data_IF_831002131972
#
_entry.id   IF_831002131972
#
_cell.length_a   1.000
_cell.length_b   1.000
_cell.length_c   1.000
_cell.angle_alpha   90.00
_cell.angle_beta   90.00
_cell.angle_gamma   90.00
#
_symmetry.space_group_name_H-M   'P 1'
#
loop_
_entity.id
_entity.type
_entity.pdbx_description
1 polymer ?
#
# COMPACT_ATOMS: atom_id res chain seq x y z
N UNK A 1 6.52 16.81 -23.74
CA UNK A 1 6.90 15.38 -24.03
C UNK A 1 8.43 15.09 -23.33
N UNK A 2 9.39 15.22 -23.70
CA UNK A 2 10.81 15.12 -23.37
C UNK A 2 11.47 15.05 -21.82
N UNK A 3 10.44 16.68 -21.21
CA UNK A 3 10.97 17.06 -19.99
C UNK A 3 10.35 16.30 -18.21
N UNK A 4 9.24 15.73 -19.22
CA UNK A 4 8.23 14.92 -18.07
C UNK A 4 9.01 13.53 -17.90
N UNK A 5 9.27 13.09 -19.26
CA UNK A 5 10.26 11.53 -19.41
C UNK A 5 11.40 11.84 -18.12
N UNK A 6 12.00 13.10 -18.61
CA UNK A 6 13.35 13.07 -17.86
C UNK A 6 13.10 13.23 -16.05
N UNK A 7 12.14 13.72 -15.90
CA UNK A 7 11.26 14.06 -14.49
C UNK A 7 10.98 12.85 -13.75
N UNK A 8 10.46 11.52 -14.15
CA UNK A 8 10.23 10.05 -14.11
C UNK A 8 11.38 9.59 -13.99
N UNK A 9 12.08 9.66 -14.79
CA UNK A 9 13.34 8.92 -14.90
C UNK A 9 14.47 9.56 -13.74
N UNK A 10 13.92 10.70 -12.90
CA UNK A 10 15.33 10.97 -11.85
C UNK A 10 14.36 10.45 -10.90
N UNK A 11 12.68 10.10 -10.67
CA UNK A 11 11.99 9.02 -9.87
C UNK A 11 12.86 7.95 -9.92
N UNK A 12 12.85 7.32 -10.88
CA UNK A 12 12.97 5.97 -10.76
C UNK A 12 14.75 5.56 -10.64
N UNK A 13 15.27 6.66 -10.53
CA UNK A 13 17.21 6.30 -10.41
C UNK A 13 17.18 7.07 -8.77
N UNK A 14 16.34 8.03 -8.07
CA UNK A 14 16.60 8.48 -6.93
C UNK A 14 15.76 7.55 -5.61
N UNK A 15 14.82 6.80 -6.19
CA UNK A 15 14.35 6.10 -5.28
C UNK A 15 14.96 4.63 -5.03
N UNK A 16 15.22 4.65 -3.46
CA UNK A 16 16.40 4.04 -2.28
C UNK A 16 17.51 4.37 -3.09
N UNK A 17 17.87 5.35 -3.55
CA UNK A 17 19.46 5.55 -3.82
C UNK A 17 19.51 7.18 -3.11
N UNK A 18 18.95 7.85 -2.86
CA UNK A 18 18.77 9.02 -2.43
C UNK A 18 17.15 9.30 -1.86
N UNK A 19 17.05 9.25 -0.34
CA UNK A 19 16.17 9.53 0.32
C UNK A 19 15.16 10.71 -0.15
N UNK A 20 15.81 11.69 0.39
CA UNK A 20 15.51 12.95 0.47
C UNK A 20 15.19 13.35 -0.60
N UNK A 21 16.00 13.02 -2.02
CA UNK A 21 15.73 13.71 -3.26
C UNK A 21 14.56 13.17 -4.02
N UNK A 22 14.20 11.91 -3.25
CA UNK A 22 13.01 11.13 -3.51
C UNK A 22 12.00 11.55 -2.95
N UNK A 23 12.23 11.99 -1.57
CA UNK A 23 10.65 12.26 -1.00
C UNK A 23 10.65 13.56 -1.47
N UNK A 24 11.47 14.73 -1.67
CA UNK A 24 11.00 15.92 -2.52
C UNK A 24 10.51 15.90 -4.04
N UNK A 25 10.61 14.78 -4.40
CA UNK A 25 10.32 13.97 -5.70
C UNK A 25 9.00 13.44 -5.82
N UNK A 26 8.64 13.20 -4.77
CA UNK A 26 7.16 12.41 -4.58
C UNK A 26 6.18 13.52 -4.05
N UNK A 27 6.68 14.48 -3.33
CA UNK A 27 6.08 15.63 -1.88
C UNK A 27 5.39 16.58 -3.44
N UNK A 28 6.43 17.11 -3.92
CA UNK A 28 6.46 18.59 -4.44
C UNK A 28 6.22 18.35 -5.78
N UNK A 29 6.71 17.09 -6.38
CA UNK A 29 7.00 16.43 -8.25
C UNK A 29 5.77 15.93 -8.41
N UNK A 30 5.33 15.06 -8.05
CA UNK A 30 4.67 13.51 -8.48
C UNK A 30 3.15 13.97 -8.29
N UNK A 31 2.90 14.05 -6.84
CA UNK A 31 1.75 13.89 -6.46
C UNK A 31 0.75 15.03 -6.71
N UNK A 32 1.15 16.59 -6.88
CA UNK A 32 0.56 17.80 -7.54
C UNK A 32 0.40 17.23 -8.79
N UNK A 33 1.10 16.70 -9.93
CA UNK A 33 1.01 16.09 -11.36
C UNK A 33 -0.42 14.99 -11.07
N UNK A 34 -0.22 14.40 -10.47
CA UNK A 34 -1.31 13.21 -10.24
C UNK A 34 -2.93 13.84 -9.75
N UNK A 35 -2.65 15.34 -8.71
CA UNK A 35 -3.85 15.82 -8.33
C UNK A 35 -4.45 16.93 -9.63
N UNK A 36 -3.89 17.26 -10.57
CA UNK A 36 -3.92 18.62 -11.40
C UNK A 36 -4.03 18.21 -12.88
N UNK A 37 -2.72 17.43 -13.35
CA UNK A 37 -2.55 17.15 -14.23
C UNK A 37 -2.60 16.04 -14.96
N UNK A 38 -3.81 15.25 -15.02
CA UNK A 38 -4.03 13.71 -15.69
C UNK A 38 -3.15 13.71 -17.14
N UNK A 39 -3.90 14.67 -17.93
CA UNK A 39 -3.71 14.90 -19.36
C UNK A 39 -1.83 14.54 -19.39
N UNK A 40 -0.96 14.85 -18.41
CA UNK A 40 0.71 14.67 -18.37
C UNK A 40 0.70 12.84 -18.00
N UNK A 41 -0.07 13.03 -16.88
CA UNK A 41 0.06 11.51 -16.34
C UNK A 41 -0.37 10.30 -16.97
N UNK A 42 -1.68 10.63 -17.81
CA UNK A 42 -2.13 9.47 -18.26
C UNK A 42 -1.29 8.76 -19.64
N UNK A 43 -0.26 9.17 -20.58
CA UNK A 43 0.18 8.65 -21.35
C UNK A 43 1.62 7.86 -20.48
N UNK A 44 2.09 8.21 -19.33
CA UNK A 44 2.82 7.33 -18.57
C UNK A 44 2.44 6.88 -17.49
N UNK A 45 1.43 6.59 -17.54
CA UNK A 45 0.99 6.15 -16.31
C UNK A 45 1.64 4.83 -15.48
N UNK A 46 1.90 4.06 -17.03
CA UNK A 46 2.88 2.41 -16.58
C UNK A 46 4.56 3.23 -15.36
N UNK A 47 4.96 3.87 -15.59
CA UNK A 47 6.05 4.35 -15.18
C UNK A 47 5.82 5.20 -14.10
N UNK A 48 4.64 6.06 -13.92
CA UNK A 48 4.06 6.42 -12.42
C UNK A 48 3.67 5.62 -11.87
N UNK A 49 3.38 4.43 -11.97
CA UNK A 49 2.63 3.57 -11.36
C UNK A 49 3.68 2.67 -10.53
N UNK A 50 4.87 2.30 -11.52
CA UNK A 50 6.10 1.69 -11.23
C UNK A 50 6.56 2.44 -10.34
N UNK A 51 6.91 3.63 -10.70
CA UNK A 51 7.57 4.35 -9.28
C UNK A 51 7.08 4.61 -7.78
N UNK A 52 5.41 4.27 -8.05
CA UNK A 52 4.57 4.52 -7.01
C UNK A 52 5.21 3.13 -6.30
N UNK A 53 4.73 2.11 -7.02
CA UNK A 53 4.59 0.83 -6.31
C UNK A 53 6.53 0.16 -5.88
N UNK A 54 7.21 0.60 -6.29
CA UNK A 54 8.27 0.73 -5.75
C UNK A 54 8.67 1.31 -4.64
N UNK A 55 8.20 2.64 -4.63
CA UNK A 55 8.18 3.32 -2.88
C UNK A 55 7.31 2.88 -2.37
N UNK A 56 5.82 2.09 -2.76
CA UNK A 56 5.35 1.75 -1.96
C UNK A 56 6.17 0.28 -0.80
N UNK A 57 7.18 -0.37 -1.25
CA UNK A 57 7.83 -1.40 -0.48
C UNK A 57 8.81 -0.65 0.14
N UNK A 58 9.26 0.31 0.23
CA UNK A 58 9.93 1.20 1.21
C UNK A 58 10.18 0.95 2.36
N UNK A 59 11.23 1.07 3.23
CA UNK A 59 11.82 0.75 4.82
C UNK A 59 11.09 2.49 5.10
N UNK A 60 11.06 3.32 4.54
CA UNK A 60 11.07 4.71 4.84
C UNK A 60 9.30 4.81 4.99
N UNK A 61 8.63 5.10 6.08
CA UNK A 61 7.00 5.22 6.51
C UNK A 61 6.53 6.22 5.70
N UNK A 62 7.58 7.68 5.45
CA UNK A 62 7.42 8.60 4.73
C UNK A 62 6.70 8.42 3.31
N UNK A 63 7.90 7.87 2.51
CA UNK A 63 7.73 7.10 1.02
C UNK A 63 6.84 6.62 0.76
N UNK A 64 6.51 5.42 1.84
CA UNK A 64 5.18 4.54 1.65
C UNK A 64 3.97 5.04 1.74
N UNK A 65 3.97 6.64 2.77
CA UNK A 65 2.70 6.77 2.78
C UNK A 65 2.31 7.92 1.99
N UNK A 66 3.36 8.63 1.24
CA UNK A 66 3.07 9.40 -0.30
C UNK A 66 2.50 8.72 -1.80
N UNK A 67 3.36 7.20 -1.23
CA UNK A 67 3.07 6.52 -2.62
C UNK A 67 2.01 6.05 -2.30
N UNK A 68 1.47 5.69 -1.24
CA UNK A 68 -0.18 4.99 -1.35
C UNK A 68 -0.80 6.05 -1.15
N UNK A 69 -0.57 7.78 -0.81
CA UNK A 69 -1.84 8.91 -1.56
C UNK A 69 -1.62 8.57 -2.79
N UNK A 70 -0.96 8.84 -3.64
CA UNK A 70 -0.12 8.74 -5.41
C UNK A 70 -0.99 7.97 -5.93
N UNK A 71 -1.01 6.69 -5.34
CA UNK A 71 -2.05 4.86 -5.60
C UNK A 71 -3.45 5.73 -5.32
N UNK A 72 -3.79 6.11 -4.44
CA UNK A 72 -5.14 6.59 -4.30
C UNK A 72 -5.64 7.41 -5.29
N UNK A 73 -4.82 8.54 -5.45
CA UNK A 73 -4.98 9.52 -6.59
C UNK A 73 -5.32 8.93 -7.61
N UNK A 74 -4.86 7.84 -8.46
CA UNK A 74 -4.67 7.18 -9.50
C UNK A 74 -6.09 6.64 -9.46
N UNK A 75 -6.58 5.84 -8.67
CA UNK A 75 -7.74 5.27 -8.51
C UNK A 75 -9.21 5.99 -8.04
N UNK A 76 -9.03 6.94 -7.43
CA UNK A 76 -10.16 8.25 -7.53
C UNK A 76 -10.66 9.10 -8.34
N UNK A 77 -9.75 8.94 -9.34
CA UNK A 77 -9.49 9.98 -10.01
C UNK A 77 -9.58 9.01 -11.45
N UNK A 78 -9.56 10.46 -12.67
CA UNK A 78 -9.95 10.33 -13.98
C UNK A 78 -9.23 8.89 -14.74
N UNK A 79 -8.03 8.45 -14.17
CA UNK A 79 -7.32 7.64 -14.67
C UNK A 79 -7.90 5.96 -14.03
N UNK A 80 -8.96 5.94 -13.53
CA UNK A 80 -9.22 4.81 -12.95
C UNK A 80 -9.39 3.29 -13.68
N UNK A 81 -9.81 3.76 -15.01
CA UNK A 81 -9.96 2.83 -15.62
C UNK A 81 -8.70 2.25 -16.09
N UNK A 82 -7.99 2.57 -16.43
CA UNK A 82 -6.57 2.47 -16.78
C UNK A 82 -5.55 1.86 -15.60
N UNK A 83 -6.02 2.86 -14.08
CA UNK A 83 -5.10 2.47 -13.07
C UNK A 83 -5.41 0.83 -12.70
N UNK A 84 -6.71 0.09 -12.70
CA UNK A 84 -7.32 -1.22 -13.04
C UNK A 84 -6.11 -2.50 -13.61
N UNK A 85 -5.45 -1.85 -14.64
CA UNK A 85 -4.50 -3.09 -14.95
C UNK A 85 -3.74 -3.27 -14.03
N UNK A 86 -3.70 -2.19 -12.83
CA UNK A 86 -2.40 -2.75 -11.86
C UNK A 86 -2.97 -3.59 -10.60
N UNK A 87 -4.26 -3.93 -10.87
CA UNK A 87 -4.92 -4.35 -9.59
C UNK A 87 -4.46 -5.40 -8.28
N UNK A 88 -3.70 -6.59 -9.42
CA UNK A 88 -3.10 -7.20 -8.74
C UNK A 88 -1.85 -6.85 -7.87
N UNK A 89 -1.10 -6.30 -8.82
CA UNK A 89 0.11 -5.66 -8.01
C UNK A 89 -0.45 -4.52 -6.66
N UNK A 90 -1.12 -3.65 -7.03
CA UNK A 90 -1.29 -3.08 -5.79
C UNK A 90 -1.89 -4.40 -4.52
N UNK A 91 -2.69 -4.82 -4.60
CA UNK A 91 -3.14 -5.67 -3.79
C UNK A 91 -2.11 -6.82 -3.13
N UNK A 92 -1.40 -6.98 -3.87
CA UNK A 92 -0.32 -7.78 -3.28
C UNK A 92 0.56 -6.20 -2.86
N UNK A 93 1.25 -5.32 -3.04
CA UNK A 93 1.96 -4.05 -2.27
C UNK A 93 0.95 -4.02 -1.16
N UNK A 94 -0.28 -3.97 -0.91
CA UNK A 94 -1.05 -3.58 0.12
C UNK A 94 -0.84 -4.51 1.14
N UNK A 95 -1.51 -6.21 0.54
CA UNK A 95 -0.23 -7.46 1.56
C UNK A 95 0.79 -6.67 1.86
N UNK A 96 1.68 -6.50 1.51
CA UNK A 96 3.41 -5.99 1.79
C UNK A 96 3.28 -5.23 2.78
N UNK A 97 2.50 -4.05 2.44
CA UNK A 97 2.29 -2.80 3.05
C UNK A 97 2.06 -3.50 4.67
N UNK A 98 0.80 -3.84 4.82
CA UNK A 98 -0.05 -4.02 6.04
C UNK A 98 1.00 -5.20 7.10
N UNK A 99 1.65 -5.67 6.47
CA UNK A 99 2.18 -6.86 6.96
C UNK A 99 3.73 -6.10 7.62
N UNK A 100 4.00 -5.56 6.78
CA UNK A 100 5.72 -4.83 7.44
C UNK A 100 4.74 -3.54 8.55
N UNK A 101 3.80 -2.56 8.37
CA UNK A 101 3.84 -1.56 9.02
C UNK A 101 2.69 -1.40 9.81
N UNK A 102 1.73 -2.24 9.84
CA UNK A 102 0.51 -2.66 10.79
C UNK A 102 0.82 -4.00 11.60
N UNK A 103 1.03 -4.71 11.07
CA UNK A 103 0.76 -6.68 11.93
C UNK A 103 2.40 -6.72 12.46
N UNK A 104 3.53 -6.16 12.01
CA UNK A 104 4.84 -6.48 12.34
C UNK A 104 4.78 -5.86 13.73
N UNK A 105 5.90 -6.66 14.30
CA UNK A 105 6.17 -6.22 15.92
C UNK A 105 7.55 -5.45 15.77
N UNK A 106 7.96 -5.27 17.07
CA UNK A 106 9.50 -4.14 16.59
C UNK A 106 10.32 -5.57 16.04
N UNK A 107 11.48 -3.96 15.38
CA UNK A 107 12.73 -5.15 15.17
C UNK A 107 13.43 -6.19 16.13
N UNK A 108 14.01 -6.72 16.09
CA UNK A 108 15.44 -7.87 17.06
C UNK A 108 15.97 -7.53 18.11
N UNK A 109 15.71 -6.95 19.52
CA UNK A 109 16.43 -6.10 20.31
C UNK A 109 15.42 -4.91 20.59
N UNK A 110 14.88 -4.77 20.21
CA UNK A 110 13.48 -3.06 20.82
C UNK A 110 12.47 -4.04 21.22
N UNK A 111 12.02 -4.68 21.29
CA UNK A 111 10.95 -5.18 21.66
C UNK A 111 10.70 -6.31 22.95
N UNK A 112 9.51 -7.29 23.40
CA UNK A 112 9.53 -8.53 23.64
C UNK A 112 9.51 -9.74 22.69
N UNK A 113 9.77 -10.50 22.95
CA UNK A 113 9.86 -11.77 22.27
C UNK A 113 8.63 -12.24 21.77
N UNK A 114 8.05 -12.49 20.59
CA UNK A 114 6.43 -12.67 20.23
C UNK A 114 6.16 -12.07 19.00
N UNK A 115 5.27 -12.51 18.49
CA UNK A 115 4.78 -12.62 17.13
C UNK A 115 5.29 -12.10 15.99
N UNK A 116 4.68 -11.95 14.88
CA UNK A 116 5.00 -11.42 13.16
C UNK A 116 5.80 -10.32 13.44
N UNK A 117 7.36 -10.61 12.48
CA UNK A 117 8.27 -9.64 12.48
C UNK A 117 8.60 -9.33 10.80
N UNK A 118 7.73 -8.75 10.01
CA UNK A 118 8.14 -8.96 8.72
C UNK A 118 9.70 -8.72 7.94
N UNK A 119 10.63 -9.09 7.51
CA UNK A 119 11.66 -8.96 6.96
C UNK A 119 12.38 -7.86 6.86
N UNK A 120 11.47 -7.09 6.23
CA UNK A 120 11.59 -5.49 6.08
C UNK A 120 12.04 -4.73 7.61
N UNK A 121 11.24 -4.86 8.20
CA UNK A 121 10.89 -4.95 10.45
C UNK A 121 12.39 -5.16 10.40
N UNK A 122 12.44 -6.36 10.15
CA UNK A 122 14.51 -7.55 10.83
C UNK A 122 14.92 -6.43 10.03
N UNK A 123 15.34 -5.91 9.10
CA UNK A 123 16.53 -4.61 8.31
C UNK A 123 16.56 -3.42 8.74
N UNK A 124 15.27 -2.91 9.53
CA UNK A 124 14.85 -1.47 10.09
C UNK A 124 15.70 -1.45 11.32
N UNK A 125 16.24 0.05 11.62
CA UNK A 125 17.24 0.78 12.68
C UNK A 125 16.09 1.41 13.42
N UNK A 126 16.32 1.20 14.64
CA UNK A 126 15.86 2.07 15.88
C UNK A 126 15.28 3.19 15.31
N UNK A 127 15.76 4.10 14.33
CA UNK A 127 14.88 5.52 13.84
C UNK A 127 13.80 5.20 13.00
N UNK A 128 14.74 4.42 11.98
CA UNK A 128 13.31 3.81 10.97
C UNK A 128 12.06 3.60 11.50
N UNK A 129 12.13 2.54 12.46
CA UNK A 129 11.43 1.63 13.13
C UNK A 129 10.25 2.59 14.61
N UNK A 130 10.95 3.67 14.77
CA UNK A 130 10.16 4.69 15.36
C UNK A 130 9.82 6.10 14.62
N UNK A 131 9.65 5.98 13.56
CA UNK A 131 9.58 6.74 12.25
C UNK A 131 7.96 5.98 11.81
N UNK A 132 8.02 4.72 11.73
CA UNK A 132 7.39 3.73 11.48
C UNK A 132 6.54 3.54 12.46
N UNK A 133 6.57 3.38 13.63
CA UNK A 133 5.36 3.60 14.65
C UNK A 133 4.45 4.84 14.64
N UNK A 134 5.08 5.74 14.49
CA UNK A 134 4.69 7.58 14.51
C UNK A 134 3.69 7.37 13.66
N UNK A 135 4.02 7.10 12.09
CA UNK A 135 2.82 7.02 10.74
C UNK A 135 2.21 5.86 11.12
N UNK A 136 1.95 5.05 11.68
CA UNK A 136 1.43 3.51 11.32
C UNK A 136 0.11 3.92 11.28
N UNK A 137 -0.61 5.20 12.47
CA UNK A 137 -1.60 5.33 12.25
C UNK A 137 -2.25 5.78 10.83
N UNK A 138 -1.61 6.69 10.12
CA UNK A 138 -1.87 7.31 8.59
C UNK A 138 -1.65 6.09 7.92
N UNK A 139 -0.90 5.78 8.05
CA UNK A 139 -0.62 4.00 6.98
C UNK A 139 -1.57 3.28 7.26
N UNK A 140 -2.30 3.51 8.03
CA UNK A 140 -3.51 1.84 8.52
C UNK A 140 -4.91 2.58 7.73
N UNK A 141 -4.79 4.17 7.85
CA UNK A 141 -5.84 4.87 6.90
C UNK A 141 -5.93 4.98 5.35
N UNK A 142 -4.61 5.06 5.09
CA UNK A 142 -3.75 5.22 3.92
C UNK A 142 -4.37 3.46 3.11
N UNK A 143 -3.92 2.35 3.67
CA UNK A 143 -4.87 1.45 3.14
C UNK A 143 -5.25 0.61 3.04
N UNK A 144 -6.25 1.25 4.13
CA UNK A 144 -8.17 1.31 3.86
C UNK A 144 -8.84 1.64 2.86
N UNK A 145 -8.12 3.05 2.98
CA UNK A 145 -8.45 3.69 1.20
C UNK A 145 -8.09 2.87 0.52
N UNK A 146 -7.10 2.58 0.20
CA UNK A 146 -6.22 1.67 -0.85
C UNK A 146 -7.00 0.25 -1.16
N UNK A 147 -8.04 0.10 0.20
CA UNK A 147 -8.44 -1.45 -0.47
C UNK A 147 -10.23 -1.08 -0.73
N UNK A 148 -10.64 -0.13 -0.31
CA UNK A 148 -11.93 0.25 -0.29
C UNK A 148 -11.61 0.51 -1.91
N UNK A 149 -10.80 1.43 -2.54
CA UNK A 149 -10.65 1.93 -4.04
C UNK A 149 -10.49 0.36 -4.76
N UNK A 150 -9.94 -0.33 -4.34
CA UNK A 150 -9.37 -2.05 -5.04
C UNK A 150 -10.75 -2.12 -5.10
N UNK A 151 -11.52 -2.27 -4.22
CA UNK A 151 -12.75 -3.31 -4.01
C UNK A 151 -13.99 -2.75 -4.98
N UNK A 152 -14.31 -1.03 -5.01
CA UNK A 152 -14.98 -0.91 -5.80
C UNK A 152 -14.60 -0.70 -7.06
N UNK A 153 -13.64 -0.92 -7.62
CA UNK A 153 -13.00 -1.40 -8.98
C UNK A 153 -13.05 -3.32 -9.01
N UNK A 154 -13.06 -3.40 -8.45
CA UNK A 154 -13.05 -4.98 -8.65
C UNK A 154 -14.45 -6.02 -7.96
N UNK A 155 -15.54 -5.22 -8.03
CA UNK A 155 -16.49 -5.39 -7.20
C UNK A 155 -16.35 -7.14 -6.43
N UNK A 156 -16.46 -8.32 -8.03
CA UNK A 156 -16.76 -9.36 -7.70
C UNK A 156 -15.34 -10.21 -7.70
N UNK A 157 -14.42 -9.26 -7.58
CA UNK A 157 -13.12 -9.73 -7.89
C UNK A 157 -12.26 -10.32 -6.75
N UNK A 158 -12.26 -9.19 -5.46
CA UNK A 158 -11.74 -9.22 -4.33
C UNK A 158 -11.99 -9.99 -3.35
N UNK A 159 -13.60 -10.19 -3.39
CA UNK A 159 -13.89 -11.70 -1.99
C UNK A 159 -13.61 -12.90 -2.85
N UNK A 160 -13.45 -13.03 -4.23
CA UNK A 160 -12.78 -13.67 -4.65
C UNK A 160 -11.54 -14.44 -4.51
N UNK A 161 -10.92 -13.29 -4.49
CA UNK A 161 -9.71 -13.35 -4.33
C UNK A 161 -9.28 -13.74 -2.81
N UNK A 162 -9.79 -13.06 -1.99
CA UNK A 162 -9.24 -13.06 -0.45
C UNK A 162 -10.07 -14.66 -0.46
N UNK A 163 -11.00 -15.15 -0.90
CA UNK A 163 -11.22 -16.34 -0.22
C UNK A 163 -10.84 -17.62 -0.68
N UNK A 164 -9.84 -17.29 -2.07
CA UNK A 164 -9.12 -18.13 -2.74
C UNK A 164 -7.62 -18.57 -2.03
N UNK A 165 -7.27 -16.96 -1.37
CA UNK A 165 -6.45 -16.79 -0.35
C UNK A 165 -6.42 -17.18 0.85
N UNK A 166 -7.67 -17.25 1.36
CA UNK A 166 -8.12 -17.97 2.74
C UNK A 166 -8.29 -19.26 2.74
N UNK A 167 -8.60 -20.17 1.56
CA UNK A 167 -8.60 -21.32 1.03
C UNK A 167 -7.45 -21.95 0.58
N UNK A 168 -6.27 -21.16 0.50
CA UNK A 168 -4.97 -21.52 0.16
C UNK A 168 -4.18 -21.06 2.04
N UNK A 169 -4.93 -20.74 2.60
CA UNK A 169 -4.26 -20.72 3.92
C UNK A 169 -4.65 -22.10 4.65
N UNK A 170 -5.43 -22.88 4.22
CA UNK A 170 -5.52 -23.82 5.07
C UNK A 170 -5.23 -25.21 4.39
N UNK A 171 -4.22 -25.03 3.17
CA UNK A 171 -4.58 -26.09 2.85
C UNK A 171 -2.60 -26.50 2.98
N UNK A 172 -2.38 -25.52 3.64
CA UNK A 172 -0.74 -25.63 3.35
C UNK A 172 0.02 -26.00 5.00
N UNK A 173 0.71 -26.85 4.73
CA UNK A 173 1.46 -27.81 5.55
C UNK A 173 2.59 -26.52 6.62
N UNK A 174 2.23 -25.86 7.33
CA UNK A 174 3.25 -24.54 7.82
C UNK A 174 4.70 -25.25 8.29
N UNK A 175 5.54 -24.86 7.85
CA UNK A 175 7.14 -24.47 8.49
C UNK A 175 6.69 -23.34 9.77
N UNK A 176 7.49 -23.57 10.82
CA UNK A 176 7.63 -22.81 11.56
C UNK A 176 7.88 -21.39 11.54
N UNK A 177 8.14 -20.85 10.63
CA UNK A 177 8.33 -19.32 10.07
C UNK A 177 6.67 -18.83 9.45
N UNK A 178 5.87 -19.56 8.98
CA UNK A 178 4.59 -19.37 8.31
C UNK A 178 3.87 -19.53 9.28
N UNK A 179 3.89 -20.04 10.80
CA UNK A 179 3.45 -20.33 11.84
C UNK A 179 2.59 -18.52 12.56
N UNK A 180 3.58 -17.78 12.33
CA UNK A 180 3.28 -16.93 13.01
C UNK A 180 2.87 -15.81 11.92
N UNK A 181 3.10 -15.88 10.52
CA UNK A 181 2.49 -15.15 9.23
C UNK A 181 1.02 -15.50 8.88
N UNK A 182 0.49 -16.95 9.34
CA UNK A 182 -0.67 -17.33 8.94
C UNK A 182 -2.13 -16.48 9.78
N UNK A 183 -1.47 -15.98 11.11
CA UNK A 183 -2.75 -15.82 11.98
C UNK A 183 -2.73 -13.81 11.17
N UNK A 184 -1.28 -13.48 11.01
CA UNK A 184 -1.60 -12.19 10.35
C UNK A 184 -1.97 -12.08 8.89
N UNK A 185 -2.20 -12.75 8.15
CA UNK A 185 -2.67 -13.09 6.67
C UNK A 185 -4.63 -13.11 7.04
N UNK A 186 -4.77 -13.79 7.87
CA UNK A 186 -6.08 -13.74 8.60
C UNK A 186 -6.63 -12.34 8.79
N UNK A 187 -5.85 -11.91 9.30
CA UNK A 187 -6.35 -10.18 10.32
C UNK A 187 -6.13 -9.57 9.06
N UNK A 188 -5.36 -9.78 8.06
CA UNK A 188 -5.21 -9.00 6.68
C UNK A 188 -6.67 -9.12 5.83
N UNK A 189 -6.92 -10.29 5.51
CA UNK A 189 -8.46 -10.02 4.96
C UNK A 189 -9.50 -9.50 5.85
N UNK A 190 -9.47 -9.71 7.54
CA UNK A 190 -10.33 -9.74 7.69
C UNK A 190 -10.41 -7.64 7.75
N UNK A 191 -8.68 -6.81 7.74
CA UNK A 191 -9.02 -5.82 7.98
C UNK A 191 -9.65 -4.89 6.37
N UNK A 192 -9.05 -6.15 5.44
CA UNK A 192 -9.70 -5.47 3.92
C UNK A 192 -11.58 -5.21 3.87
N UNK A 193 -12.10 -6.26 4.41
CA UNK A 193 -13.41 -6.64 4.75
C UNK A 193 -13.99 -5.38 5.80
N UNK A 194 -13.16 -5.41 6.91
CA UNK A 194 -13.37 -4.16 7.44
C UNK A 194 -13.81 -3.09 6.61
N UNK A 195 -12.27 -2.54 5.74
CA UNK A 195 -12.38 -1.54 5.29
C UNK A 195 -13.22 -1.44 3.81
N UNK A 196 -13.88 -2.41 3.54
CA UNK A 196 -14.38 -2.55 2.39
C UNK A 196 -16.32 -2.23 2.94
N UNK A 197 -16.63 -3.22 3.92
CA UNK A 197 -17.97 -2.47 4.93
C UNK A 197 -18.33 -1.38 5.72
N UNK A 198 -17.76 -0.69 5.88
CA UNK A 198 -17.59 0.52 6.53
C UNK A 198 -18.28 1.74 5.56
N UNK A 199 -18.99 1.15 4.49
CA UNK A 199 -19.67 2.15 3.68
C UNK A 199 -21.06 1.81 3.56
N UNK A 200 -21.51 0.28 4.13
CA UNK A 200 -22.77 -0.61 4.04
C UNK A 200 -23.67 0.12 5.61
N UNK A 201 -22.45 0.43 6.05
CA UNK A 201 -23.55 0.57 7.53
C UNK A 201 -23.96 2.14 7.17
N UNK A 202 -23.17 3.18 6.60
CA UNK A 202 -23.42 4.55 6.53
C UNK A 202 -24.40 4.61 5.49
N UNK A 203 -24.53 4.35 4.21
CA UNK A 203 -25.74 4.16 3.42
C UNK A 203 -26.89 3.66 4.17
N UNK A 204 -26.88 2.81 4.76
CA UNK A 204 -27.97 2.20 5.11
C UNK A 204 -28.95 2.79 6.51
N UNK A 205 -28.14 3.48 7.37
CA UNK A 205 -28.59 4.78 8.14
C UNK A 205 -28.80 6.32 7.33
N UNK A 206 -28.22 6.41 6.36
CA UNK A 206 -28.54 7.53 5.23
C UNK A 206 -30.22 7.14 4.68
N UNK A 207 -30.72 6.34 4.48
CA UNK A 207 -31.92 5.32 3.94
C UNK A 207 -33.42 6.02 4.87
N UNK A 208 -32.63 6.07 6.03
CA UNK A 208 -33.73 5.90 7.56
C UNK A 208 -34.30 7.16 8.09
N UNK A 209 -33.13 8.39 7.36
CA UNK A 209 -33.49 9.87 7.36
C UNK A 209 -33.98 10.52 6.66
#
# INVERSE_FOLDING_TARGET
>A
SDQFDKFLYFGTVHCRTDQTAFLLFLEFGLLPLLSREDWLVAPRLRKVTEVLLQAAEGVNASEVLLAWHGLCLLFGGNLRSRATLYLQDILLRLAFGYLTFIASGPPPGLGPPGGFVSPVVESMTDVEWSLAERSRPALRQSFALAARLVAETAEDKIDQLLSEFEGTLVSSTCSWRTKNLMPELRQFVSFVRDAIGTEEEAAGLASIC
#
